data_IF_164877208366
#
_entry.id   IF_164877208366
#
_cell.length_a   1.000
_cell.length_b   1.000
_cell.length_c   1.000
_cell.angle_alpha   90.00
_cell.angle_beta   90.00
_cell.angle_gamma   90.00
#
_symmetry.space_group_name_H-M   'P 1'
#
loop_
_entity.id
_entity.type
_entity.pdbx_description
1 polymer ?
#
# COMPACT_ATOMS: atom_id res chain seq x y z
N UNK A 1 1.80 12.02 26.94
CA UNK A 1 1.24 10.90 26.58
C UNK A 1 2.27 9.57 26.73
N UNK A 2 1.51 8.49 27.42
CA UNK A 2 2.60 7.33 27.17
C UNK A 2 3.50 6.95 25.85
N UNK A 3 4.58 6.54 26.19
CA UNK A 3 5.43 6.52 24.70
C UNK A 3 4.77 5.26 24.42
N UNK A 4 4.10 4.70 24.85
CA UNK A 4 3.56 3.27 24.22
C UNK A 4 2.13 3.88 22.98
N UNK A 5 1.26 4.41 24.05
CA UNK A 5 0.34 4.97 23.47
C UNK A 5 0.27 6.02 22.23
N UNK A 6 1.34 6.60 22.49
CA UNK A 6 2.04 7.74 21.14
C UNK A 6 2.16 6.85 20.00
N UNK A 7 3.08 5.27 20.10
CA UNK A 7 3.32 4.79 19.23
C UNK A 7 2.32 3.49 18.58
N UNK A 8 1.12 3.22 19.64
CA UNK A 8 0.22 2.64 18.94
C UNK A 8 -0.63 3.46 17.94
N UNK A 9 -0.82 5.15 18.21
CA UNK A 9 -1.63 5.80 17.68
C UNK A 9 -1.42 6.24 16.45
N UNK A 10 0.45 6.07 16.68
CA UNK A 10 0.92 6.46 14.95
C UNK A 10 1.19 5.10 14.09
N UNK A 11 0.75 3.73 14.20
CA UNK A 11 0.24 3.03 13.48
C UNK A 11 -1.00 2.85 13.07
N UNK A 12 -2.16 3.35 13.98
CA UNK A 12 -3.12 3.39 13.78
C UNK A 12 -3.55 4.65 12.73
N UNK A 13 -2.77 5.74 12.82
CA UNK A 13 -2.77 6.72 11.89
C UNK A 13 -2.08 7.02 10.67
N UNK A 14 -0.50 5.78 10.86
CA UNK A 14 -0.51 5.68 9.83
C UNK A 14 -1.09 4.47 8.28
N UNK A 15 -1.51 3.38 9.42
CA UNK A 15 -2.42 2.29 8.34
C UNK A 15 -4.32 2.96 7.92
N UNK A 16 -4.65 4.32 8.23
CA UNK A 16 -5.74 4.77 8.20
C UNK A 16 -5.47 5.34 6.93
N UNK A 17 -4.69 6.43 7.49
CA UNK A 17 -3.90 7.67 6.13
C UNK A 17 -3.29 6.98 4.80
N UNK A 18 -2.50 5.72 4.87
CA UNK A 18 -2.25 5.12 3.93
C UNK A 18 -3.61 4.25 3.25
N UNK A 19 -4.31 4.04 4.12
CA UNK A 19 -5.54 3.48 3.14
C UNK A 19 -6.23 4.24 2.64
N UNK A 20 -6.67 5.29 3.09
CA UNK A 20 -7.46 6.28 2.73
C UNK A 20 -6.57 7.55 1.57
N UNK A 21 -5.50 6.90 1.27
CA UNK A 21 -5.14 7.32 0.33
C UNK A 21 -5.33 6.35 -1.30
N UNK A 22 -4.65 5.00 -0.49
CA UNK A 22 -4.85 3.81 -1.65
C UNK A 22 -6.14 3.62 -2.50
N UNK A 23 -7.49 4.22 -1.34
CA UNK A 23 -8.83 3.81 -1.79
C UNK A 23 -9.58 5.22 -2.82
N UNK A 24 -8.65 6.30 -2.42
CA UNK A 24 -8.64 7.91 -3.08
C UNK A 24 -8.19 7.62 -4.50
N UNK A 25 -7.31 6.91 -4.94
CA UNK A 25 -6.08 6.33 -6.29
C UNK A 25 -7.25 5.28 -6.88
N UNK A 26 -7.32 4.29 -5.92
CA UNK A 26 -7.86 2.99 -6.65
C UNK A 26 -9.07 3.89 -6.99
N UNK A 27 -9.94 4.16 -6.76
CA UNK A 27 -11.47 4.74 -6.51
C UNK A 27 -11.50 5.88 -7.93
N UNK A 28 -10.38 6.70 -8.64
CA UNK A 28 -10.35 7.87 -9.49
C UNK A 28 -9.59 7.86 -10.48
N UNK A 29 -8.72 6.23 -9.70
CA UNK A 29 -7.75 5.70 -11.38
C UNK A 29 -8.75 5.03 -12.80
N UNK A 30 -10.13 4.59 -12.67
CA UNK A 30 -10.99 4.46 -13.77
C UNK A 30 -11.25 5.50 -14.46
N UNK A 31 -11.14 6.74 -13.77
CA UNK A 31 -11.52 8.13 -14.35
C UNK A 31 -10.48 8.70 -15.77
N UNK A 32 -8.93 8.23 -15.02
CA UNK A 32 -8.47 8.35 -16.07
C UNK A 32 -7.82 7.81 -16.68
N UNK A 33 -7.64 6.32 -16.53
CA UNK A 33 -7.63 5.49 -17.21
C UNK A 33 -8.66 4.58 -17.45
N UNK A 34 -9.80 4.79 -18.47
CA UNK A 34 -10.99 3.81 -18.43
C UNK A 34 -10.72 2.42 -18.53
N UNK A 35 -11.39 1.48 -17.94
CA UNK A 35 -12.00 0.38 -17.96
C UNK A 35 -12.99 0.21 -19.21
N UNK A 36 -12.66 -0.96 -19.80
CA UNK A 36 -13.65 -1.65 -21.15
C UNK A 36 -15.28 -1.57 -20.66
N UNK A 37 -16.35 -1.30 -21.46
CA UNK A 37 -17.52 -0.80 -21.42
C UNK A 37 -18.11 -2.53 -21.11
N UNK A 38 -18.70 -2.71 -19.96
CA UNK A 38 -19.30 -3.90 -18.91
C UNK A 38 -18.27 -4.37 -17.82
N UNK A 39 -16.80 -3.54 -17.67
CA UNK A 39 -16.26 -4.36 -16.95
C UNK A 39 -16.23 -3.35 -15.29
N UNK A 40 -16.58 -4.13 -14.31
CA UNK A 40 -17.17 -3.42 -13.01
C UNK A 40 -15.92 -4.02 -12.04
N UNK A 41 -14.91 -3.33 -11.49
CA UNK A 41 -14.54 -3.88 -10.83
C UNK A 41 -14.46 -3.35 -9.13
N UNK A 42 -15.65 -3.69 -9.23
CA UNK A 42 -16.68 -3.13 -7.60
C UNK A 42 -16.92 -4.36 -7.04
N UNK A 43 -17.33 -5.48 -8.29
CA UNK A 43 -18.20 -6.60 -7.78
C UNK A 43 -16.61 -7.64 -7.38
N UNK A 44 -17.02 -8.42 -6.25
CA UNK A 44 -15.66 -9.24 -5.75
C UNK A 44 -16.43 -10.64 -6.29
N UNK A 45 -17.38 -10.68 -6.89
CA UNK A 45 -17.34 -12.18 -7.15
C UNK A 45 -17.57 -12.50 -8.67
N UNK A 46 -17.23 -11.15 -9.40
CA UNK A 46 -16.96 -11.07 -10.84
C UNK A 46 -15.40 -10.79 -10.57
N UNK A 47 -14.63 -10.24 -9.87
CA UNK A 47 -13.16 -9.77 -9.64
C UNK A 47 -12.40 -9.99 -10.34
N UNK A 48 -12.06 -11.68 -10.21
CA UNK A 48 -10.89 -12.44 -10.76
C UNK A 48 -11.46 -12.73 -12.29
N UNK A 49 -12.28 -12.69 -13.42
CA UNK A 49 -12.35 -12.98 -14.37
C UNK A 49 -12.63 -11.12 -15.10
N UNK A 50 -12.79 -10.11 -13.94
CA UNK A 50 -12.71 -8.95 -14.71
C UNK A 50 -11.34 -8.17 -14.70
N UNK A 51 -10.61 -8.54 -13.68
CA UNK A 51 -8.69 -8.33 -13.69
C UNK A 51 -8.19 -9.44 -15.48
N UNK A 52 -8.65 -10.40 -15.71
CA UNK A 52 -8.34 -10.90 -17.38
C UNK A 52 -8.57 -9.93 -17.88
N UNK A 53 -9.73 -9.07 -18.17
CA UNK A 53 -9.93 -7.78 -19.43
C UNK A 53 -9.08 -6.49 -19.37
N UNK A 54 -8.38 -6.50 -18.23
CA UNK A 54 -8.04 -5.35 -18.17
C UNK A 54 -6.32 -4.97 -19.25
N UNK A 55 -6.55 -4.05 -19.14
CA UNK A 55 -4.74 -3.65 -19.95
C UNK A 55 -3.98 -3.20 -18.98
N UNK A 56 -2.68 -3.46 -19.73
CA UNK A 56 -1.40 -3.60 -18.61
C UNK A 56 -1.29 -1.76 -18.39
N UNK A 57 -2.06 -0.95 -19.01
CA UNK A 57 -2.41 0.61 -18.01
C UNK A 57 -3.09 0.99 -17.47
N UNK A 58 -4.15 -0.49 -17.14
CA UNK A 58 -5.35 -0.49 -16.27
C UNK A 58 -4.48 -0.62 -14.83
N UNK A 59 -3.69 -1.23 -14.87
CA UNK A 59 -2.47 -1.67 -13.40
C UNK A 59 -1.82 -0.31 -12.93
N UNK A 60 -1.62 0.72 -13.85
CA UNK A 60 -1.21 1.46 -13.19
C UNK A 60 -1.87 2.17 -12.18
N UNK A 61 -2.91 2.48 -11.63
CA UNK A 61 -3.58 3.13 -10.82
C UNK A 61 -3.74 2.50 -9.37
N UNK A 62 -3.67 1.27 -9.35
CA UNK A 62 -3.32 -0.08 -7.99
C UNK A 62 -2.00 0.55 -7.67
N UNK A 63 -1.25 0.00 -8.53
CA UNK A 63 0.34 -0.07 -8.45
C UNK A 63 0.72 1.44 -7.85
N UNK A 64 -0.03 2.80 -8.01
CA UNK A 64 0.60 3.87 -7.52
C UNK A 64 -0.45 3.81 -6.48
N UNK A 65 -1.97 3.31 -6.25
CA UNK A 65 -2.36 3.48 -5.07
C UNK A 65 -1.71 2.40 -3.83
N UNK A 66 -1.17 1.37 -4.17
CA UNK A 66 -0.48 0.64 -3.22
C UNK A 66 0.98 0.98 -2.50
N UNK A 67 2.17 1.88 -4.08
CA UNK A 67 3.20 2.45 -3.24
C UNK A 67 2.65 3.59 -2.46
N UNK A 68 2.10 4.87 -3.04
CA UNK A 68 1.56 5.66 -2.56
C UNK A 68 1.09 5.55 -0.96
N UNK A 69 -0.38 4.90 -1.14
CA UNK A 69 -0.62 4.43 0.18
C UNK A 69 0.49 4.01 0.94
N UNK A 70 1.14 3.02 0.80
CA UNK A 70 2.22 2.51 1.97
C UNK A 70 3.37 3.52 2.01
N UNK A 71 3.87 4.34 1.47
CA UNK A 71 5.06 5.22 1.87
C UNK A 71 4.20 6.11 2.32
N UNK A 72 2.75 7.08 2.20
CA UNK A 72 2.42 7.60 2.89
C UNK A 72 1.98 7.09 4.69
N UNK A 73 1.47 5.57 4.53
CA UNK A 73 1.32 5.07 5.86
C UNK A 73 2.61 4.85 6.75
N UNK A 74 3.49 4.99 6.13
CA UNK A 74 4.45 4.73 6.17
C UNK A 74 5.46 5.76 7.14
N UNK A 75 5.45 7.20 6.30
CA UNK A 75 5.87 8.29 6.65
C UNK A 75 4.56 8.90 8.16
N UNK A 76 3.32 8.58 8.07
CA UNK A 76 2.46 9.21 9.15
C UNK A 76 3.59 8.48 10.59
N UNK A 77 3.42 6.99 10.47
CA UNK A 77 3.62 6.12 11.50
C UNK A 77 5.39 6.50 12.13
N UNK A 78 6.05 6.35 11.20
CA UNK A 78 7.31 7.28 11.77
C UNK A 78 7.45 8.50 12.08
N UNK A 79 6.63 9.68 11.53
CA UNK A 79 6.70 11.23 12.11
C UNK A 79 5.89 11.16 13.68
N UNK A 80 5.07 10.27 13.84
CA UNK A 80 4.36 10.17 14.65
C UNK A 80 5.23 9.34 15.87
N UNK A 81 5.48 8.51 15.72
CA UNK A 81 6.11 7.40 16.54
C UNK A 81 7.21 8.15 17.46
N UNK A 82 7.27 8.09 18.78
CA UNK A 82 8.13 8.57 20.09
C UNK A 82 9.42 7.25 19.75
N UNK A 83 9.72 6.67 19.52
CA UNK A 83 10.84 5.45 19.03
C UNK A 83 11.04 4.38 17.94
N UNK A 84 11.74 3.66 17.79
CA UNK A 84 11.59 2.63 16.74
C UNK A 84 10.81 3.11 15.24
N UNK A 85 11.16 4.42 14.95
CA UNK A 85 9.99 4.84 13.64
C UNK A 85 10.46 4.21 12.71
N UNK A 86 11.94 3.44 12.38
CA UNK A 86 12.05 2.99 11.12
C UNK A 86 11.14 1.35 11.05
N UNK A 87 11.32 0.45 12.21
CA UNK A 87 10.78 -0.68 12.37
C UNK A 87 9.28 0.03 12.46
N UNK A 88 8.24 0.86 12.90
CA UNK A 88 6.60 0.95 12.62
C UNK A 88 6.64 1.32 11.01
N UNK A 89 7.25 2.26 10.59
CA UNK A 89 7.66 2.43 8.92
C UNK A 89 7.37 1.09 8.12
N UNK A 90 8.69 0.36 8.42
CA UNK A 90 8.64 -1.39 7.77
C UNK A 90 7.43 -1.89 8.17
N UNK A 91 7.25 -2.17 8.99
CA UNK A 91 5.40 -2.72 9.43
C UNK A 91 4.41 -1.96 9.36
N UNK A 92 4.36 -0.86 8.86
CA UNK A 92 3.52 -0.52 7.77
C UNK A 92 3.25 -1.16 6.54
N UNK A 93 4.88 -1.34 5.72
CA UNK A 93 5.06 -2.16 4.98
C UNK A 93 4.52 -3.37 4.59
N UNK A 94 5.04 -3.79 5.75
CA UNK A 94 5.21 -5.33 6.02
C UNK A 94 2.79 -5.52 5.41
N UNK A 95 2.45 -4.89 6.61
CA UNK A 95 0.91 -4.52 6.42
C UNK A 95 0.59 -4.87 5.54
N UNK A 96 1.17 -3.64 4.46
CA UNK A 96 0.23 -3.32 3.25
C UNK A 96 0.80 -4.58 1.98
N UNK A 97 2.03 -4.97 2.11
CA UNK A 97 2.48 -5.86 1.68
C UNK A 97 1.94 -7.52 2.30
N UNK A 98 1.01 -7.65 3.06
CA UNK A 98 0.18 -8.74 3.73
C UNK A 98 -1.01 -8.95 2.59
N UNK A 99 -1.60 -7.50 2.68
CA UNK A 99 -2.65 -7.43 1.77
C UNK A 99 -2.53 -7.76 0.39
N UNK A 100 -1.45 -7.30 -0.15
CA UNK A 100 -0.89 -7.41 -1.69
C UNK A 100 -1.17 -9.02 -1.88
N UNK A 101 -0.18 -9.90 -1.38
CA UNK A 101 -0.35 -11.32 -1.24
C UNK A 101 -1.56 -11.88 -1.05
N UNK A 102 -2.22 -11.42 -0.06
CA UNK A 102 -3.69 -11.93 0.10
C UNK A 102 -4.52 -11.51 -1.49
N UNK A 103 -4.19 -10.34 -1.72
CA UNK A 103 -5.05 -10.20 -3.15
C UNK A 103 -4.69 -10.80 -4.40
N UNK A 104 -2.85 -11.37 -4.04
CA UNK A 104 -2.62 -11.86 -5.57
C UNK A 104 -3.28 -13.62 -5.28
N UNK A 105 -2.99 -14.32 -4.15
CA UNK A 105 -3.58 -15.14 -4.00
C UNK A 105 -4.39 -15.38 -3.67
N UNK A 106 -5.78 -14.74 -3.86
CA UNK A 106 -7.34 -14.72 -3.57
C UNK A 106 -7.35 -14.12 -5.22
N UNK A 107 -7.07 -13.36 -5.99
CA UNK A 107 -7.88 -13.02 -7.35
C UNK A 107 -6.80 -13.59 -8.55
N UNK A 108 -5.24 -13.80 -7.93
CA UNK A 108 -4.55 -13.90 -9.33
C UNK A 108 -4.49 -12.24 -9.97
N UNK A 109 -4.14 -12.72 -11.32
CA UNK A 109 -3.59 -11.28 -11.92
C UNK A 109 -2.18 -11.67 -12.75
N UNK A 110 -1.55 -10.96 -13.91
CA UNK A 110 -0.75 -10.85 -14.78
C UNK A 110 0.80 -10.68 -13.82
N UNK A 111 1.31 -12.36 -14.38
CA UNK A 111 2.58 -12.24 -13.24
C UNK A 111 3.86 -11.10 -12.96
N UNK A 112 3.55 -10.52 -14.36
CA UNK A 112 4.75 -9.27 -14.06
C UNK A 112 4.01 -8.23 -13.62
N UNK A 113 2.99 -7.87 -12.90
CA UNK A 113 2.27 -7.13 -12.44
C UNK A 113 2.39 -7.47 -10.71
N UNK A 114 1.62 -9.12 -10.39
CA UNK A 114 1.90 -9.02 -9.24
C UNK A 114 3.62 -9.29 -8.71
N UNK A 115 5.06 -9.60 -9.28
CA UNK A 115 6.31 -9.17 -9.21
C UNK A 115 6.32 -7.72 -9.10
N UNK A 116 5.85 -6.90 -9.88
CA UNK A 116 6.42 -5.32 -9.69
C UNK A 116 5.78 -4.91 -8.84
N UNK A 117 4.50 -5.39 -8.53
CA UNK A 117 3.69 -4.77 -6.75
C UNK A 117 4.43 -5.11 -5.46
N UNK A 118 4.50 -6.44 -4.99
CA UNK A 118 5.14 -6.70 -4.14
C UNK A 118 6.21 -6.90 -3.71
N UNK A 119 7.11 -6.88 -4.82
CA UNK A 119 8.47 -6.02 -5.37
C UNK A 119 8.32 -4.32 -4.64
N UNK A 120 7.77 -3.62 -5.33
CA UNK A 120 8.48 -2.46 -5.82
C UNK A 120 7.76 -1.19 -4.55
N UNK A 121 6.36 -1.64 -4.73
CA UNK A 121 4.82 -0.98 -3.61
C UNK A 121 5.10 -0.83 -2.25
N UNK A 122 5.52 -2.01 -1.80
CA UNK A 122 5.39 -1.97 -0.06
C UNK A 122 6.70 -2.19 0.60
N UNK A 123 7.61 -3.39 0.64
CA UNK A 123 8.83 -3.08 1.38
C UNK A 123 9.82 -1.32 1.21
N UNK A 124 9.87 -1.40 0.20
CA UNK A 124 10.48 -0.30 -0.88
C UNK A 124 10.19 1.10 -0.03
N UNK A 125 8.59 1.17 -0.33
CA UNK A 125 7.69 2.37 0.00
C UNK A 125 7.55 2.49 1.58
N UNK A 126 7.84 1.85 1.91
CA UNK A 126 7.77 1.59 3.92
C UNK A 126 8.96 2.12 4.00
N UNK A 127 10.17 1.53 3.61
CA UNK A 127 11.51 2.40 3.63
C UNK A 127 11.30 3.77 3.85
N UNK A 128 11.30 4.09 2.35
CA UNK A 128 11.19 5.26 1.80
C UNK A 128 10.56 6.03 2.69
N UNK A 129 9.26 5.96 3.30
CA UNK A 129 8.38 7.22 3.65
C UNK A 129 8.83 7.20 5.17
N UNK A 130 9.69 6.09 6.13
CA UNK A 130 10.31 6.43 7.48
C UNK A 130 11.72 6.94 7.37
N UNK A 131 12.57 7.00 5.42
CA UNK A 131 13.46 7.46 5.65
C UNK A 131 13.25 9.23 5.51
N UNK A 132 12.02 9.10 4.45
CA UNK A 132 11.72 11.25 4.49
C UNK A 132 10.78 11.12 5.78
N UNK A 133 10.47 10.40 6.95
CA UNK A 133 10.08 11.07 8.10
C UNK A 133 11.55 10.99 8.83
N UNK A 134 12.61 11.03 8.54
CA UNK A 134 14.14 11.23 9.28
C UNK A 134 14.17 10.09 10.60
N UNK A 135 13.41 8.38 10.02
CA UNK A 135 13.87 7.80 10.87
C UNK A 135 15.26 7.00 10.66
N UNK A 136 16.25 7.09 12.20
CA UNK A 136 17.35 6.56 11.43
C UNK A 136 17.54 5.01 10.91
N UNK A 137 18.35 4.11 9.87
CA UNK A 137 18.19 2.86 9.77
C UNK A 137 18.28 2.33 11.61
N UNK A 138 17.82 0.57 11.20
CA UNK A 138 17.89 0.20 12.61
C UNK A 138 18.83 -0.56 12.66
N UNK A 139 20.05 -0.35 13.52
CA UNK A 139 21.11 -0.25 13.94
C UNK A 139 21.27 -2.44 14.26
N UNK A 140 21.94 -2.92 13.12
CA UNK A 140 21.70 -4.73 14.12
C UNK A 140 22.04 -4.67 15.75
N UNK A 141 21.57 -5.28 16.22
CA UNK A 141 21.84 -5.51 17.27
C UNK A 141 23.07 -6.90 17.81
#
# INVERSE_FOLDING_TARGET
MPTILRNILAVVAGLFLGSVLNMAIVTVGPMVIPLRDGVDMSNMDQFAENLKLLKPANFFAPWLAHALGTLVGAFVAAKIAASHKMKFALGIGVFFLLGGITMAMTFGGPLWFIVLDLVGAYLPMGYLGGSLAGAKRPQPT
#
